data_IF_261583909792
#
_entry.id   IF_261583909792
#
_cell.length_a   1.000
_cell.length_b   1.000
_cell.length_c   1.000
_cell.angle_alpha   90.00
_cell.angle_beta   90.00
_cell.angle_gamma   90.00
#
_symmetry.space_group_name_H-M   'P 1'
#
loop_
_entity.id
_entity.type
_entity.pdbx_description
1 polymer ?
#
# COMPACT_ATOMS: atom_id res chain seq x y z
N UNK A 1 -23.82 -0.92 3.88
CA UNK A 1 -23.53 -1.62 2.41
C UNK A 1 -22.79 -2.18 2.45
N UNK A 2 -23.00 -3.50 1.77
CA UNK A 2 -21.74 -4.93 1.70
C UNK A 2 -20.75 -4.75 0.72
N UNK A 3 -19.13 -4.70 1.35
CA UNK A 3 -18.39 -4.10 0.14
C UNK A 3 -17.94 -5.40 -0.59
N UNK A 4 -17.76 -5.05 -1.69
CA UNK A 4 -17.66 -6.14 -2.89
C UNK A 4 -15.85 -7.28 -2.50
N UNK A 5 -15.05 -6.20 -1.69
CA UNK A 5 -13.82 -6.58 -2.17
C UNK A 5 -12.89 -7.28 -1.36
N UNK A 6 -13.84 -6.80 0.24
CA UNK A 6 -13.42 -6.81 1.47
C UNK A 6 -14.65 -6.94 2.30
N UNK A 7 -14.67 -8.10 3.79
CA UNK A 7 -15.16 -7.78 4.98
C UNK A 7 -14.84 -6.59 5.46
N UNK A 8 -15.52 -5.65 5.72
CA UNK A 8 -15.61 -4.44 6.40
C UNK A 8 -15.24 -4.55 7.82
N UNK A 9 -15.02 -5.47 8.94
CA UNK A 9 -14.31 -5.59 9.79
C UNK A 9 -12.86 -5.51 9.67
N UNK A 10 -12.32 -4.95 9.79
CA UNK A 10 -10.60 -4.14 9.91
C UNK A 10 -10.32 -5.14 11.23
N UNK A 11 -9.48 -6.13 10.28
CA UNK A 11 -8.65 -6.64 11.24
C UNK A 11 -7.12 -6.17 11.53
N UNK A 12 -6.77 -4.84 11.42
CA UNK A 12 -5.97 -4.12 11.64
C UNK A 12 -6.68 -3.52 12.83
N UNK A 13 -5.81 -3.75 14.14
CA UNK A 13 -5.85 -2.51 14.96
C UNK A 13 -4.33 -1.93 15.26
N UNK A 14 -3.56 -1.94 14.32
CA UNK A 14 -2.53 -0.78 14.18
C UNK A 14 -3.04 0.68 14.40
N UNK A 15 -2.29 1.79 14.82
CA UNK A 15 -2.33 3.00 14.46
C UNK A 15 -2.03 3.28 13.21
N UNK A 16 -2.93 3.90 12.54
CA UNK A 16 -2.37 4.75 11.47
C UNK A 16 -1.70 5.66 11.40
N UNK A 17 -0.70 6.07 10.22
CA UNK A 17 -0.48 7.48 9.82
C UNK A 17 -0.91 9.08 10.12
N UNK A 18 -1.18 9.47 10.98
CA UNK A 18 -2.30 10.61 11.03
C UNK A 18 -1.90 11.56 10.60
N UNK A 19 -2.53 13.40 10.76
CA UNK A 19 -2.35 14.35 10.67
C UNK A 19 -1.03 14.65 11.65
N UNK A 20 -1.20 14.32 12.92
CA UNK A 20 -0.51 14.49 14.20
C UNK A 20 0.96 14.13 13.64
N UNK A 21 0.52 12.84 13.49
CA UNK A 21 1.97 12.04 13.36
C UNK A 21 2.72 12.85 12.50
N UNK A 22 2.34 13.10 11.04
CA UNK A 22 3.25 14.37 9.89
C UNK A 22 3.00 15.25 10.55
N UNK A 23 2.53 15.75 11.36
CA UNK A 23 3.06 16.92 12.03
C UNK A 23 4.07 17.13 13.07
N UNK A 24 4.37 16.31 13.91
CA UNK A 24 4.97 15.82 14.91
C UNK A 24 6.65 15.56 14.00
N UNK A 25 6.34 14.94 12.49
CA UNK A 25 7.51 14.76 12.02
C UNK A 25 8.11 15.69 11.45
N UNK A 26 7.06 16.47 10.65
CA UNK A 26 7.70 17.47 9.76
C UNK A 26 7.86 19.03 10.11
N UNK A 27 7.31 19.24 11.19
CA UNK A 27 7.57 20.63 11.79
C UNK A 27 8.14 20.49 12.84
N UNK A 28 8.54 19.63 13.55
CA UNK A 28 9.62 19.55 14.66
C UNK A 28 10.71 19.10 14.42
N UNK A 29 11.94 19.72 15.01
CA UNK A 29 13.52 19.21 15.46
C UNK A 29 13.30 17.64 15.53
N UNK A 30 14.46 16.92 14.85
CA UNK A 30 14.75 15.96 15.03
C UNK A 30 15.11 16.01 16.78
N UNK A 31 14.07 14.81 17.88
CA UNK A 31 14.37 15.04 19.15
C UNK A 31 13.71 13.39 19.37
N UNK A 32 14.73 12.33 19.99
CA UNK A 32 14.32 11.43 20.29
C UNK A 32 13.49 10.89 22.10
N UNK A 33 13.88 12.31 22.67
CA UNK A 33 13.29 12.10 23.70
C UNK A 33 11.75 12.14 24.02
N UNK A 34 11.19 13.18 23.02
CA UNK A 34 10.33 13.86 22.94
C UNK A 34 9.19 12.57 21.04
N UNK A 35 10.13 12.25 20.10
CA UNK A 35 10.19 11.48 19.45
C UNK A 35 9.41 12.69 18.23
N UNK A 36 10.06 12.96 17.68
CA UNK A 36 9.78 14.03 16.73
C UNK A 36 11.00 14.19 15.72
N UNK A 37 10.36 14.90 14.54
CA UNK A 37 11.24 14.31 13.70
C UNK A 37 11.65 13.11 13.00
N UNK A 38 12.57 12.52 12.36
CA UNK A 38 13.02 11.27 12.13
C UNK A 38 12.95 10.29 13.13
N UNK A 39 13.14 10.73 14.46
CA UNK A 39 12.51 9.65 15.61
C UNK A 39 11.43 8.88 15.48
N UNK A 40 10.64 10.07 15.09
CA UNK A 40 9.00 9.63 14.38
C UNK A 40 8.65 8.96 13.76
N UNK A 41 9.44 9.40 12.64
CA UNK A 41 8.90 8.22 11.43
C UNK A 41 9.37 7.15 11.66
N UNK A 42 10.40 7.25 12.16
CA UNK A 42 11.39 5.26 12.13
C UNK A 42 10.64 4.36 13.60
N UNK A 43 9.81 5.40 14.29
CA UNK A 43 9.09 4.54 15.66
C UNK A 43 7.96 3.93 14.87
N UNK A 44 7.49 4.89 13.97
CA UNK A 44 6.54 4.09 13.71
C UNK A 44 6.24 3.04 12.38
N UNK A 45 7.55 3.50 11.61
CA UNK A 45 8.15 2.22 10.66
C UNK A 45 8.60 1.13 11.41
N UNK A 46 9.43 1.23 12.23
CA UNK A 46 9.39 0.01 12.85
C UNK A 46 8.63 -0.76 13.81
N UNK A 47 7.72 0.12 14.74
CA UNK A 47 5.94 -0.67 15.12
C UNK A 47 5.50 -1.10 14.28
N UNK A 48 5.42 -0.36 13.00
CA UNK A 48 4.34 -1.24 11.76
C UNK A 48 5.25 -2.73 11.40
N UNK A 49 6.24 -2.43 11.39
CA UNK A 49 7.29 -3.56 11.07
C UNK A 49 6.51 -5.29 11.88
N UNK A 50 7.00 -4.71 13.10
CA UNK A 50 7.22 -5.41 14.30
C UNK A 50 5.64 -5.88 14.66
N UNK A 51 4.45 -4.68 14.21
CA UNK A 51 2.87 -5.69 14.71
C UNK A 51 2.55 -6.59 12.96
N UNK A 52 2.94 -6.48 12.15
CA UNK A 52 2.62 -6.89 11.33
C UNK A 52 3.43 -8.07 10.56
N UNK A 53 4.78 -8.27 11.21
CA UNK A 53 5.50 -9.25 10.64
C UNK A 53 4.98 -10.20 10.38
N UNK A 54 4.01 -11.08 11.30
CA UNK A 54 3.74 -12.38 11.39
C UNK A 54 3.07 -12.36 9.60
N UNK A 55 2.06 -11.31 9.34
CA UNK A 55 1.45 -11.25 8.10
C UNK A 55 2.54 -10.64 6.94
N UNK A 56 3.44 -10.21 7.21
CA UNK A 56 4.26 -10.07 5.94
C UNK A 56 5.11 -11.21 5.74
N UNK A 57 5.42 -11.90 7.15
CA UNK A 57 5.92 -13.11 6.71
C UNK A 57 5.01 -14.40 5.92
N UNK A 58 3.88 -14.15 6.17
CA UNK A 58 2.89 -15.19 6.14
C UNK A 58 2.36 -15.25 4.57
N UNK A 59 2.41 -13.90 4.34
CA UNK A 59 1.97 -13.80 3.01
C UNK A 59 3.25 -13.86 2.11
N UNK A 60 4.31 -13.70 2.19
CA UNK A 60 5.51 -13.35 1.01
C UNK A 60 5.87 -15.05 1.21
N UNK A 61 5.36 -16.00 1.81
CA UNK A 61 5.31 -17.44 1.56
C UNK A 61 4.36 -18.02 0.87
N UNK A 62 3.11 -17.60 1.33
CA UNK A 62 2.33 -17.93 0.11
C UNK A 62 2.31 -17.48 -1.09
N UNK A 63 2.43 -16.11 -0.81
CA UNK A 63 2.80 -15.79 -2.68
C UNK A 63 4.48 -16.35 -2.80
N UNK A 64 5.23 -16.40 -2.37
CA UNK A 64 6.31 -17.27 -3.18
C UNK A 64 7.25 -16.00 -3.24
N UNK A 65 6.85 -15.05 -2.74
CA UNK A 65 8.42 -13.87 -2.70
C UNK A 65 9.18 -14.05 -1.63
N UNK A 66 10.52 -12.87 -1.42
CA UNK A 66 11.36 -12.76 -0.36
C UNK A 66 10.53 -12.23 0.11
N UNK A 67 10.98 -12.75 2.00
CA UNK A 67 10.02 -12.08 2.77
C UNK A 67 10.70 -10.64 2.82
N UNK A 68 12.10 -10.20 2.53
CA UNK A 68 12.99 -8.85 3.11
C UNK A 68 11.96 -8.24 1.69
N UNK A 69 12.09 -8.35 0.82
CA UNK A 69 11.37 -7.74 -0.46
C UNK A 69 10.17 -7.14 0.05
N UNK A 70 8.97 -8.11 0.32
CA UNK A 70 7.91 -7.71 1.57
C UNK A 70 8.22 -6.63 2.44
N UNK A 71 8.71 -6.53 3.00
CA UNK A 71 9.48 -6.05 4.32
C UNK A 71 10.16 -4.89 4.04
N UNK A 72 11.06 -4.43 3.37
CA UNK A 72 11.80 -3.72 2.38
C UNK A 72 10.80 -2.46 1.92
N UNK A 73 9.59 -2.81 0.91
CA UNK A 73 8.70 -2.57 0.30
C UNK A 73 7.69 -1.83 1.61
N UNK A 74 7.26 -2.29 2.86
CA UNK A 74 6.54 -2.17 4.12
C UNK A 74 7.21 -1.64 4.72
N UNK A 75 8.47 -0.74 4.98
CA UNK A 75 9.23 0.19 5.91
C UNK A 75 9.54 1.31 4.58
N UNK A 76 9.57 0.98 3.03
CA UNK A 76 10.25 2.57 2.61
C UNK A 76 8.69 3.38 2.32
N UNK A 77 7.19 2.62 1.82
CA UNK A 77 5.74 2.98 1.99
C UNK A 77 5.23 3.75 3.15
N UNK A 78 5.35 3.18 4.19
CA UNK A 78 4.85 2.95 5.48
C UNK A 78 5.12 4.35 5.76
N UNK A 79 4.14 5.28 6.83
CA UNK A 79 4.75 6.47 6.73
C UNK A 79 4.66 7.81 5.89
N UNK A 80 4.67 8.84 5.83
CA UNK A 80 4.51 9.95 4.85
C UNK A 80 3.50 11.02 5.21
N UNK A 81 2.93 10.65 3.96
CA UNK A 81 1.62 10.90 4.31
C UNK A 81 0.17 10.43 4.53
N UNK A 82 -0.62 10.97 5.52
CA UNK A 82 -1.72 10.53 6.19
C UNK A 82 -2.46 9.59 5.09
N UNK A 83 -2.54 8.62 5.77
CA UNK A 83 -2.95 7.56 5.04
C UNK A 83 -4.93 7.75 4.40
N UNK A 84 -5.44 7.94 5.68
CA UNK A 84 -6.92 8.35 5.58
C UNK A 84 -7.59 9.26 4.52
N UNK A 85 -6.06 10.31 4.45
CA UNK A 85 -6.42 11.41 3.30
C UNK A 85 -6.15 10.94 2.22
N UNK A 86 -5.51 9.86 1.66
CA UNK A 86 -5.14 9.52 0.42
C UNK A 86 -6.78 9.28 0.13
N UNK A 87 -7.16 8.12 0.60
CA UNK A 87 -8.48 7.27 0.27
C UNK A 87 -9.99 8.63 0.61
N UNK A 88 -9.95 9.66 1.46
CA UNK A 88 -10.85 10.33 1.58
C UNK A 88 -11.02 11.80 0.92
N UNK A 89 -9.76 12.34 0.83
CA UNK A 89 -9.50 13.69 0.62
C UNK A 89 -8.79 13.56 -1.06
N UNK A 90 -7.86 12.84 -1.20
CA UNK A 90 -7.32 12.62 -2.40
C UNK A 90 -7.90 11.81 -3.39
N UNK A 91 -8.92 11.15 -3.32
CA UNK A 91 -9.54 10.01 -3.78
C UNK A 91 -10.47 10.79 -4.73
N UNK A 92 -11.28 11.36 -3.94
CA UNK A 92 -12.68 12.41 -4.27
C UNK A 92 -12.55 13.11 -4.75
N UNK A 93 -11.67 14.13 -4.34
CA UNK A 93 -10.80 15.09 -5.43
C UNK A 93 -10.35 14.33 -6.84
N UNK A 94 -9.59 13.62 -6.81
CA UNK A 94 -9.30 12.86 -8.51
C UNK A 94 -10.74 12.47 -9.20
N UNK A 95 -11.83 11.86 -8.46
CA UNK A 95 -12.99 11.36 -9.07
C UNK A 95 -13.68 12.67 -9.51
N UNK A 96 -13.45 13.84 -9.09
CA UNK A 96 -14.49 14.98 -9.69
C UNK A 96 -13.64 15.21 -10.33
N UNK A 97 -12.62 15.33 -10.47
CA UNK A 97 -11.52 15.76 -11.55
C UNK A 97 -11.32 15.18 -13.09
N UNK A 98 -11.73 13.63 -12.46
CA UNK A 98 -11.82 12.85 -14.13
C UNK A 98 -13.36 13.03 -14.80
N UNK A 99 -14.30 13.41 -13.62
CA UNK A 99 -15.56 13.66 -14.12
C UNK A 99 -15.86 14.87 -14.80
N UNK A 100 -15.03 16.36 -14.42
CA UNK A 100 -14.83 17.24 -15.01
C UNK A 100 -14.49 17.24 -16.10
N UNK A 101 -12.92 16.67 -16.41
CA UNK A 101 -12.33 16.34 -17.92
C UNK A 101 -12.67 15.30 -18.51
N UNK A 102 -13.80 14.33 -18.63
CA UNK A 102 -14.05 13.50 -19.17
C UNK A 102 -12.89 12.42 -19.50
N UNK A 103 -12.37 12.18 -18.37
CA UNK A 103 -11.15 11.04 -18.60
C UNK A 103 -11.31 9.76 -18.24
N UNK A 104 -12.56 9.44 -17.61
CA UNK A 104 -13.17 8.03 -17.25
C UNK A 104 -13.07 7.97 -15.68
N UNK A 105 -11.63 7.11 -15.41
CA UNK A 105 -11.52 6.90 -14.16
C UNK A 105 -9.52 7.31 -14.03
N UNK A 106 -9.46 7.96 -14.83
CA UNK A 106 -7.41 7.75 -15.21
C UNK A 106 -6.73 8.08 -14.08
N UNK A 107 -7.41 9.20 -13.82
CA UNK A 107 -6.75 10.02 -12.50
C UNK A 107 -6.66 9.39 -11.44
N UNK A 108 -8.50 9.34 -10.77
CA UNK A 108 -8.38 8.61 -9.53
C UNK A 108 -7.89 7.07 -9.55
N UNK A 109 -7.86 6.51 -10.65
CA UNK A 109 -6.80 5.19 -10.62
C UNK A 109 -5.52 5.08 -10.21
N UNK A 110 -4.82 5.73 -9.88
CA UNK A 110 -3.40 6.62 -9.98
C UNK A 110 -3.71 6.76 -8.46
N UNK A 111 -4.29 7.22 -7.42
CA UNK A 111 -4.65 7.14 -6.56
C UNK A 111 -3.74 6.07 -5.38
N UNK A 112 -2.30 6.32 -4.81
CA UNK A 112 -2.02 5.03 -3.58
C UNK A 112 -2.55 5.34 -2.45
N UNK A 113 -3.23 4.14 -1.99
CA UNK A 113 -3.83 3.76 -0.73
C UNK A 113 -3.19 2.92 0.40
N UNK A 114 -3.37 2.79 1.26
CA UNK A 114 -3.09 2.11 2.44
C UNK A 114 -1.92 2.27 2.85
N UNK A 115 -1.05 1.62 4.17
CA UNK A 115 -0.29 1.72 4.44
C UNK A 115 1.09 1.32 3.21
N UNK A 116 0.92 0.35 2.58
CA UNK A 116 2.10 -0.19 1.26
C UNK A 116 1.43 0.63 0.56
N UNK A 117 0.84 2.03 -0.06
CA UNK A 117 0.72 2.59 -0.91
C UNK A 117 0.00 2.10 -2.47
N UNK A 118 -0.06 1.56 -2.76
CA UNK A 118 -0.85 0.71 -3.53
C UNK A 118 -1.50 1.55 -4.65
N UNK A 119 -1.00 1.68 -5.67
CA UNK A 119 -2.26 2.48 -6.81
C UNK A 119 -3.90 1.59 -6.78
N UNK A 120 -4.78 2.07 -6.75
CA UNK A 120 -5.94 1.58 -6.96
C UNK A 120 -6.06 0.55 -8.24
N UNK A 121 -5.75 1.12 -9.76
CA UNK A 121 -5.15 0.73 -10.34
C UNK A 121 -4.48 -1.08 -10.33
N UNK A 122 -3.10 -0.85 -9.91
CA UNK A 122 -2.13 -1.82 -9.34
C UNK A 122 -3.07 -2.64 -8.43
N UNK A 123 -3.85 -2.48 -7.67
CA UNK A 123 -4.32 -3.29 -6.92
C UNK A 123 -5.82 -3.77 -7.38
N UNK A 124 -6.75 -3.39 -8.43
CA UNK A 124 -7.25 -3.83 -9.05
C UNK A 124 -6.77 -4.88 -10.01
N UNK A 125 -6.03 -4.62 -10.94
CA UNK A 125 -5.36 -5.58 -12.23
C UNK A 125 -4.41 -6.98 -11.43
N UNK A 126 -4.39 -6.63 -9.73
CA UNK A 126 -4.31 -7.80 -8.76
C UNK A 126 -4.95 -8.75 -8.43
N UNK A 127 -6.32 -7.80 -8.28
CA UNK A 127 -7.74 -8.77 -8.06
C UNK A 127 -8.02 -9.41 -9.47
N UNK A 128 -7.68 -9.33 -11.00
CA UNK A 128 -8.28 -9.52 -11.98
C UNK A 128 -9.34 -8.69 -12.53
N UNK A 129 -9.44 -7.36 -12.09
CA UNK A 129 -10.30 -6.51 -12.78
C UNK A 129 -9.75 -5.55 -13.20
N UNK A 130 -10.70 -5.27 -14.15
CA UNK A 130 -10.30 -4.43 -15.43
C UNK A 130 -10.19 -2.61 -14.61
N UNK A 131 -8.97 -1.90 -14.56
CA UNK A 131 -9.26 -0.73 -13.81
C UNK A 131 -9.96 0.29 -14.52
N UNK A 132 -10.24 0.09 -15.68
CA UNK A 132 -10.78 1.19 -16.46
C UNK A 132 -12.26 1.13 -16.37
N UNK A 133 -12.82 -0.54 -16.02
CA UNK A 133 -14.34 -0.35 -15.54
C UNK A 133 -14.75 0.09 -13.83
N UNK A 134 -13.51 0.53 -13.24
CA UNK A 134 -14.17 0.76 -11.77
C UNK A 134 -14.72 1.87 -11.45
N UNK A 135 -15.90 1.98 -11.13
CA UNK A 135 -16.78 3.21 -10.71
C UNK A 135 -16.20 3.76 -9.78
N UNK A 136 -17.06 4.77 -9.24
CA UNK A 136 -16.50 5.53 -8.11
C UNK A 136 -16.76 5.18 -6.68
N UNK A 137 -17.55 4.72 -6.79
CA UNK A 137 -18.07 3.69 -5.53
C UNK A 137 -17.08 2.34 -5.39
N UNK A 138 -16.77 1.95 -6.10
CA UNK A 138 -15.90 0.46 -6.56
C UNK A 138 -14.58 1.09 -6.08
N UNK A 139 -14.15 2.16 -6.41
CA UNK A 139 -12.28 2.70 -6.13
C UNK A 139 -12.36 3.29 -4.43
N UNK A 140 -13.71 3.45 -3.67
CA UNK A 140 -14.03 4.10 -2.72
C UNK A 140 -13.83 2.72 -1.47
N UNK A 141 -14.82 1.53 -2.34
CA UNK A 141 -14.69 0.39 -1.57
C UNK A 141 -13.64 -0.51 -1.91
N UNK A 142 -12.72 -0.27 -2.79
CA UNK A 142 -11.52 -1.05 -2.63
C UNK A 142 -10.29 0.18 -1.43
N UNK A 143 -10.53 1.39 -1.70
CA UNK A 143 -9.44 2.50 -1.17
C UNK A 143 -9.70 2.12 0.34
N UNK A 144 -10.92 1.46 0.87
CA UNK A 144 -11.31 1.15 1.89
C UNK A 144 -10.54 -0.40 2.84
N UNK A 145 -10.79 -1.34 1.87
CA UNK A 145 -10.32 -2.33 2.05
C UNK A 145 -8.80 -2.09 2.04
N UNK A 146 -7.94 -1.53 1.32
CA UNK A 146 -6.80 -0.93 1.24
C UNK A 146 -6.30 -0.47 2.36
N UNK A 147 -7.35 0.20 3.79
CA UNK A 147 -6.40 0.74 4.89
C UNK A 147 -6.55 -0.63 5.70
N UNK A 148 -7.24 -1.33 5.32
CA UNK A 148 -6.86 -2.57 6.57
C UNK A 148 -5.32 -3.45 6.00
N UNK A 149 -4.88 -3.74 6.81
CA UNK A 149 -3.27 -4.06 6.53
C UNK A 149 -3.00 -5.39 6.25
N UNK A 150 -3.81 -6.34 6.92
CA UNK A 150 -4.11 -7.43 6.31
C UNK A 150 -4.48 -7.81 4.55
N UNK A 151 -5.46 -7.52 4.49
CA UNK A 151 -5.81 -7.00 3.12
C UNK A 151 -4.61 -6.21 2.21
N UNK A 152 -3.90 -4.73 2.72
CA UNK A 152 -2.71 -3.93 1.79
C UNK A 152 -1.72 -5.37 1.50
N UNK A 153 -1.44 -6.00 2.60
CA UNK A 153 0.04 -6.26 2.64
C UNK A 153 -0.35 -7.76 1.90
N UNK A 154 -1.46 -8.38 2.02
CA UNK A 154 -1.76 -9.52 0.74
C UNK A 154 -1.77 -9.24 -0.70
N UNK A 155 -2.51 -7.74 -0.97
CA UNK A 155 -2.19 -7.29 -2.18
C UNK A 155 -1.11 -6.72 -2.72
N UNK A 156 -0.17 -6.27 -2.28
CA UNK A 156 1.21 -5.93 -2.28
C UNK A 156 1.52 -7.51 -2.45
N UNK A 157 2.01 -8.11 -1.92
CA UNK A 157 2.81 -9.58 -1.87
C UNK A 157 1.98 -10.16 -3.25
N UNK A 158 1.08 -10.21 -3.72
CA UNK A 158 0.14 -10.45 -4.84
C UNK A 158 1.07 -9.61 -6.24
N UNK A 159 1.16 -8.40 -5.71
CA UNK A 159 1.41 -7.16 -7.21
C UNK A 159 2.90 -7.26 -7.33
N UNK A 160 3.83 -7.32 -6.53
CA UNK A 160 5.20 -7.96 -6.63
C UNK A 160 5.16 -9.25 -6.77
N UNK A 161 4.51 -10.35 -6.77
CA UNK A 161 4.84 -11.54 -7.29
C UNK A 161 5.07 -11.12 -8.78
N UNK A 162 3.72 -10.56 -9.46
CA UNK A 162 3.76 -10.23 -10.78
C UNK A 162 4.38 -9.23 -11.34
N UNK A 163 4.88 -8.41 -10.96
CA UNK A 163 5.98 -7.72 -11.44
C UNK A 163 7.64 -8.62 -11.39
N UNK A 164 7.49 -9.61 -10.42
CA UNK A 164 8.81 -10.52 -10.75
C UNK A 164 8.36 -11.53 -11.98
N UNK A 165 7.57 -11.71 -12.27
CA UNK A 165 7.43 -12.80 -13.17
C UNK A 165 7.50 -12.01 -14.52
N UNK A 166 6.49 -10.48 -14.92
CA UNK A 166 6.85 -9.83 -15.51
C UNK A 166 8.25 -9.54 -16.17
N UNK A 167 9.35 -8.66 -14.75
CA UNK A 167 10.15 -8.53 -15.63
C UNK A 167 11.50 -9.52 -16.02
N UNK A 168 11.25 -11.23 -15.37
CA UNK A 168 11.66 -12.16 -14.89
C UNK A 168 10.56 -13.58 -16.39
N UNK A 169 10.48 -13.33 -17.32
CA UNK A 169 9.64 -14.22 -17.91
C UNK A 169 10.08 -16.23 -17.98
N UNK A 170 11.45 -16.16 -17.35
CA UNK A 170 11.97 -17.56 -17.54
C UNK A 170 11.72 -17.99 -15.83
N UNK A 171 11.64 -17.11 -15.00
CA UNK A 171 11.90 -17.28 -13.98
C UNK A 171 10.96 -18.64 -13.29
N UNK A 172 12.01 -19.55 -12.76
CA UNK A 172 11.46 -20.99 -11.72
C UNK A 172 10.75 -20.77 -10.32
N UNK A 173 11.83 -19.89 -9.81
CA UNK A 173 11.68 -19.65 -8.37
C UNK A 173 11.61 -18.10 -7.72
N UNK A 174 10.34 -17.73 -7.74
CA UNK A 174 10.13 -16.43 -6.97
C UNK A 174 10.67 -16.06 -5.43
N UNK A 175 10.76 -17.36 -5.18
CA UNK A 175 11.64 -16.70 -3.54
C UNK A 175 12.92 -16.88 -3.53
N UNK A 176 13.83 -17.13 -4.32
CA UNK A 176 15.31 -17.09 -4.74
C UNK A 176 15.38 -16.37 -5.96
N UNK A 177 15.53 -14.64 -5.76
CA UNK A 177 15.60 -14.11 -6.93
C UNK A 177 16.95 -13.57 -6.76
N UNK A 178 17.96 -12.93 -8.01
CA UNK A 178 19.00 -11.95 -7.29
C UNK A 178 18.82 -10.61 -6.93
N UNK A 179 19.97 -10.48 -6.10
CA UNK A 179 19.81 -8.97 -5.76
C UNK A 179 19.42 -7.88 -6.91
N UNK A 180 19.59 -8.03 -8.03
CA UNK A 180 19.17 -7.48 -9.03
C UNK A 180 17.95 -7.39 -9.18
N UNK A 181 17.38 -8.28 -9.73
CA UNK A 181 15.97 -8.81 -9.52
C UNK A 181 14.64 -8.41 -8.54
N UNK A 182 15.53 -8.17 -7.22
CA UNK A 182 15.03 -7.74 -6.02
C UNK A 182 15.20 -6.15 -6.22
N UNK A 183 16.05 -5.79 -6.39
CA UNK A 183 16.15 -4.25 -6.36
C UNK A 183 15.16 -3.12 -7.99
N UNK A 184 15.22 -4.27 -8.60
CA UNK A 184 14.31 -3.64 -10.05
C UNK A 184 12.48 -4.17 -9.05
N UNK A 185 12.00 -4.66 -8.68
CA UNK A 185 11.06 -5.33 -8.09
C UNK A 185 10.30 -4.60 -6.92
N UNK A 186 11.43 -4.19 -6.07
CA UNK A 186 11.41 -3.21 -5.21
C UNK A 186 11.43 -1.48 -6.05
N UNK A 187 11.21 -0.83 -7.01
CA UNK A 187 12.03 0.43 -7.68
C UNK A 187 10.19 0.68 -7.95
N UNK A 188 9.43 -0.20 -8.30
CA UNK A 188 8.05 -0.14 -9.21
C UNK A 188 7.49 0.10 -8.19
#
# INVERSE_FOLDING_TARGET
MKNMFCDINSTSTFPKWNFIDAGLWYLFPDDERYVTGNPRLWAYKAAYLQYNKDKIISHAHREKIPVLLLAGVAVSEVAGTPERFKAYGVLQYYQIRDYFNNSGNTISNRTSVGSLAIQLRAAAETLGIDPSKLSTTQQLQLSNCLLDDDFNINIVAKHLKSLIIFDNPNIKDTLNISDEQLIIAASK
#
